data_IF_758582247807
#
_entry.id   IF_758582247807
#
_cell.length_a   1.000
_cell.length_b   1.000
_cell.length_c   1.000
_cell.angle_alpha   90.00
_cell.angle_beta   90.00
_cell.angle_gamma   90.00
#
_symmetry.space_group_name_H-M   'P 1'
#
loop_
_entity.id
_entity.type
_entity.pdbx_description
1 polymer ?
#
# COMPACT_ATOMS: atom_id res chain seq x y z
N UNK A 1 -1.85 -14.05 68.60
CA UNK A 1 -1.80 -13.52 67.45
C UNK A 1 -2.18 -14.52 66.44
N UNK A 2 -3.77 -14.94 65.94
CA UNK A 2 -4.61 -15.87 65.27
C UNK A 2 -4.24 -15.52 63.59
N UNK A 3 -3.47 -16.08 63.10
CA UNK A 3 -3.79 -16.09 61.49
C UNK A 3 -4.93 -16.68 60.91
N UNK A 4 -6.13 -16.17 60.43
CA UNK A 4 -7.03 -16.74 60.13
C UNK A 4 -6.96 -16.84 58.45
N UNK A 5 -7.02 -18.53 58.27
CA UNK A 5 -6.98 -19.13 57.20
C UNK A 5 -7.86 -19.35 55.89
N UNK A 6 -7.56 -18.26 54.77
CA UNK A 6 -9.21 -17.87 54.20
C UNK A 6 -9.27 -18.95 53.26
N UNK A 7 -10.67 -19.68 53.25
CA UNK A 7 -11.21 -20.57 52.45
C UNK A 7 -10.77 -20.83 51.42
N UNK A 8 -10.07 -22.04 50.73
CA UNK A 8 -10.02 -22.55 49.23
C UNK A 8 -10.65 -21.91 48.17
N UNK A 9 -12.01 -21.90 48.70
CA UNK A 9 -13.24 -21.76 47.82
C UNK A 9 -12.97 -20.67 46.88
N UNK A 10 -12.71 -19.35 47.77
CA UNK A 10 -13.22 -17.88 47.31
C UNK A 10 -11.72 -17.60 46.24
N UNK A 11 -10.54 -18.12 46.15
CA UNK A 11 -9.47 -18.41 45.87
C UNK A 11 -9.61 -19.04 44.39
N UNK A 12 -10.26 -19.75 44.28
CA UNK A 12 -10.68 -20.86 42.69
C UNK A 12 -11.90 -20.40 42.20
N UNK A 13 -13.02 -18.70 43.18
CA UNK A 13 -13.47 -17.82 41.95
C UNK A 13 -13.09 -16.83 41.16
N UNK A 14 -12.24 -16.40 41.68
CA UNK A 14 -11.61 -15.26 41.59
C UNK A 14 -10.89 -15.67 40.32
N UNK A 15 -9.93 -16.80 40.00
CA UNK A 15 -9.31 -17.10 39.02
C UNK A 15 -9.87 -17.65 37.90
N UNK A 16 -11.36 -18.25 37.97
CA UNK A 16 -11.78 -18.52 36.92
C UNK A 16 -12.63 -17.00 36.56
N UNK A 17 -13.10 -15.94 36.99
CA UNK A 17 -13.05 -14.78 36.37
C UNK A 17 -12.26 -14.05 35.80
N UNK A 18 -10.91 -14.02 35.80
CA UNK A 18 -9.72 -13.65 35.08
C UNK A 18 -9.30 -14.08 33.82
N UNK A 19 -9.50 -15.26 33.34
CA UNK A 19 -9.90 -16.03 32.34
C UNK A 19 -11.05 -16.03 31.26
N UNK A 20 -11.69 -15.52 31.35
CA UNK A 20 -13.02 -14.91 30.41
C UNK A 20 -12.88 -13.76 29.59
N UNK A 21 -12.09 -12.87 29.85
CA UNK A 21 -11.72 -11.52 28.80
C UNK A 21 -11.42 -11.26 27.77
N UNK A 22 -11.03 -13.20 26.76
CA UNK A 22 -10.03 -12.88 25.38
C UNK A 22 -10.80 -13.92 25.04
N UNK A 23 -11.71 -14.15 25.07
CA UNK A 23 -12.58 -15.58 24.06
C UNK A 23 -13.80 -14.81 23.00
N UNK A 24 -13.91 -13.19 23.17
CA UNK A 24 -14.48 -12.64 21.58
C UNK A 24 -13.59 -12.72 20.61
N UNK A 25 -13.64 -13.47 19.81
CA UNK A 25 -12.99 -12.67 18.72
C UNK A 25 -13.38 -11.52 17.75
N UNK A 26 -12.27 -10.71 17.89
CA UNK A 26 -12.78 -9.17 17.46
C UNK A 26 -12.89 -9.33 16.01
N UNK A 27 -14.28 -9.16 15.54
CA UNK A 27 -14.63 -8.95 13.73
C UNK A 27 -13.79 -7.66 13.51
N UNK A 28 -12.79 -8.10 12.63
CA UNK A 28 -11.87 -7.13 11.96
C UNK A 28 -11.37 -7.56 10.39
N UNK A 29 -11.26 -6.21 9.48
CA UNK A 29 -10.85 -5.92 8.55
C UNK A 29 -9.20 -6.89 8.58
N UNK A 30 -8.78 -7.81 7.82
CA UNK A 30 -7.76 -8.77 7.76
C UNK A 30 -6.73 -8.24 6.84
N UNK A 31 -6.76 -7.52 5.67
CA UNK A 31 -6.54 -7.45 4.12
C UNK A 31 -6.97 -5.73 3.88
N UNK A 32 -6.74 -5.22 4.10
CA UNK A 32 -7.34 -3.89 3.01
C UNK A 32 -6.05 -3.36 1.71
N UNK A 33 -6.14 -3.66 0.30
CA UNK A 33 -5.30 -3.66 -0.69
C UNK A 33 -6.08 -2.49 -2.06
N UNK A 34 -4.68 -2.37 -2.65
CA UNK A 34 -5.12 -1.07 -3.82
C UNK A 34 -4.16 -2.06 -4.58
N UNK A 35 -5.47 -2.10 -5.79
CA UNK A 35 -4.75 -3.10 -6.87
C UNK A 35 -4.80 -4.38 -6.88
N UNK A 36 -4.92 -5.07 -5.91
CA UNK A 36 -4.06 -6.79 -5.06
C UNK A 36 -3.25 -6.39 -4.26
N UNK A 37 -2.36 -5.31 -4.29
CA UNK A 37 -1.29 -4.95 -4.14
C UNK A 37 -1.46 -4.38 -2.48
N UNK A 38 -0.63 -4.82 -1.40
CA UNK A 38 -0.70 -3.92 -0.24
C UNK A 38 0.31 -3.00 -0.66
N UNK A 39 0.28 -1.45 -0.16
CA UNK A 39 0.86 -0.42 0.13
C UNK A 39 1.35 -0.46 -1.38
N UNK A 40 0.97 -0.67 -2.31
CA UNK A 40 1.11 -0.25 -4.16
C UNK A 40 2.06 1.14 -4.18
N UNK A 41 3.10 1.19 -4.63
CA UNK A 41 4.28 2.03 -5.37
C UNK A 41 4.14 2.51 -6.80
N UNK A 42 3.73 3.33 -7.39
CA UNK A 42 3.54 3.61 -8.38
C UNK A 42 2.69 3.18 -9.06
N UNK A 43 1.41 3.25 -8.95
CA UNK A 43 0.09 2.76 -9.60
C UNK A 43 -0.14 3.53 -10.65
N UNK A 44 -0.05 3.29 -11.95
CA UNK A 44 -0.40 3.49 -13.46
C UNK A 44 -1.90 4.00 -13.75
N UNK A 45 -2.88 3.62 -12.98
CA UNK A 45 -4.20 3.24 -13.06
C UNK A 45 -4.53 4.59 -12.27
N UNK A 46 -5.27 5.23 -12.87
CA UNK A 46 -6.40 6.60 -12.08
C UNK A 46 -7.47 6.66 -11.32
N UNK A 47 -7.81 4.99 -11.73
CA UNK A 47 -9.09 4.60 -11.10
C UNK A 47 -8.79 3.38 -9.88
N UNK A 48 -8.24 3.61 -9.40
CA UNK A 48 -7.44 1.94 -8.87
C UNK A 48 -8.77 1.61 -7.64
N UNK A 49 -8.60 -0.04 -7.79
CA UNK A 49 -9.29 -0.79 -7.38
C UNK A 49 -9.00 -0.82 -5.55
N UNK A 50 -10.04 -1.29 -5.03
CA UNK A 50 -9.55 -0.98 -3.47
C UNK A 50 -10.47 -2.41 -2.99
N UNK A 51 -9.61 -3.28 -2.39
CA UNK A 51 -10.24 -4.67 -1.86
C UNK A 51 -9.96 -4.71 -0.08
N UNK A 52 -10.89 -5.68 0.13
CA UNK A 52 -10.60 -5.94 2.17
C UNK A 52 -11.13 -7.31 2.09
N UNK A 53 -10.95 -7.93 3.45
CA UNK A 53 -11.19 -8.96 3.50
C UNK A 53 -11.52 -8.89 4.85
N UNK A 54 -12.74 -9.53 5.40
CA UNK A 54 -13.08 -9.73 6.87
C UNK A 54 -12.81 -10.75 7.49
N UNK A 55 -12.10 -10.50 8.38
CA UNK A 55 -12.11 -11.89 9.34
C UNK A 55 -13.51 -11.97 10.26
N UNK A 56 -14.43 -13.35 9.88
CA UNK A 56 -15.51 -13.57 10.77
C UNK A 56 -15.41 -15.33 11.39
N UNK A 57 -14.40 -15.98 11.60
CA UNK A 57 -13.92 -16.77 12.06
C UNK A 57 -14.71 -17.25 13.00
N UNK A 58 -15.07 -16.77 13.96
CA UNK A 58 -15.74 -17.06 15.27
C UNK A 58 -17.58 -17.14 15.32
N UNK A 59 -17.64 -16.23 14.64
CA UNK A 59 -19.41 -15.94 14.25
C UNK A 59 -19.80 -15.30 12.81
N UNK A 60 -20.71 -16.24 12.04
CA UNK A 60 -20.87 -15.94 10.92
C UNK A 60 -21.49 -14.38 10.42
N UNK A 61 -20.96 -13.99 9.60
CA UNK A 61 -21.23 -12.35 9.90
C UNK A 61 -21.36 -11.96 8.49
N UNK A 62 -22.52 -11.32 7.68
CA UNK A 62 -22.51 -11.08 6.62
C UNK A 62 -21.68 -9.55 6.49
N UNK A 63 -21.37 -8.70 5.75
CA UNK A 63 -20.87 -6.95 5.22
C UNK A 63 -22.85 -7.10 4.67
N UNK A 64 -23.31 -6.40 5.16
CA UNK A 64 -24.43 -5.20 4.82
C UNK A 64 -24.72 -4.13 4.56
N UNK A 65 -23.10 -3.38 4.42
CA UNK A 65 -22.32 -2.22 3.75
C UNK A 65 -20.90 -1.70 4.07
N UNK A 66 -20.62 -0.91 3.19
CA UNK A 66 -19.26 -0.41 3.19
C UNK A 66 -19.17 0.88 2.96
N UNK A 67 -18.17 1.83 3.67
CA UNK A 67 -17.48 3.38 3.48
C UNK A 67 -16.35 3.20 3.44
N UNK A 68 -15.99 3.94 2.00
CA UNK A 68 -14.52 4.05 1.59
C UNK A 68 -14.15 5.68 2.09
N UNK A 69 -13.06 5.60 2.73
CA UNK A 69 -12.52 7.05 2.55
C UNK A 69 -11.04 7.01 2.06
N UNK A 70 -10.80 8.17 1.17
CA UNK A 70 -9.79 8.45 0.88
C UNK A 70 -8.76 9.44 1.39
N UNK A 71 -7.85 9.56 1.89
CA UNK A 71 -7.15 10.99 2.14
C UNK A 71 -5.71 11.29 1.68
N UNK A 72 -5.16 12.70 1.44
CA UNK A 72 -4.06 13.11 1.33
C UNK A 72 -3.32 12.98 2.48
N UNK A 73 -3.74 12.62 3.76
CA UNK A 73 -2.83 12.54 4.74
C UNK A 73 -3.79 11.39 5.43
N UNK A 74 -3.19 10.39 6.97
CA UNK A 74 -3.25 9.04 7.52
C UNK A 74 -4.22 9.94 8.21
N UNK A 75 -3.92 11.33 9.08
CA UNK A 75 -4.79 12.20 10.38
C UNK A 75 -5.88 12.31 9.76
N UNK A 76 -6.00 12.55 8.80
CA UNK A 76 -7.84 12.80 8.49
C UNK A 76 -8.36 11.65 8.87
N UNK A 77 -7.90 10.23 8.20
CA UNK A 77 -8.60 9.36 7.97
C UNK A 77 -8.76 8.79 9.59
N UNK A 78 -8.26 9.15 10.36
CA UNK A 78 -7.72 9.02 11.87
C UNK A 78 -9.04 9.88 12.43
N UNK A 79 -9.67 10.41 12.22
CA UNK A 79 -10.52 11.41 12.56
C UNK A 79 -11.70 10.97 11.54
N UNK A 80 -11.71 10.23 11.06
CA UNK A 80 -13.03 9.94 10.04
C UNK A 80 -13.65 10.64 8.86
N UNK A 81 -12.01 12.07 8.76
CA UNK A 81 -12.61 12.67 7.33
C UNK A 81 -11.73 12.08 6.30
N UNK A 82 -12.19 12.78 4.75
CA UNK A 82 -11.26 12.53 3.39
C UNK A 82 -11.68 13.93 2.73
N UNK A 83 -10.57 14.39 2.56
CA UNK A 83 -10.51 15.51 1.36
C UNK A 83 -10.71 14.70 0.02
N UNK A 84 -10.03 13.60 -0.53
CA UNK A 84 -10.15 13.36 -1.49
C UNK A 84 -11.47 12.28 -2.38
N UNK A 85 -11.95 11.24 -1.16
CA UNK A 85 -13.02 10.68 -1.31
C UNK A 85 -13.60 9.67 -0.22
N UNK A 86 -14.65 10.51 -0.04
CA UNK A 86 -15.77 9.72 1.07
C UNK A 86 -17.07 9.16 0.25
N UNK A 87 -16.90 7.97 -0.05
CA UNK A 87 -18.05 6.84 -0.93
C UNK A 87 -19.64 7.04 -0.07
N UNK A 88 -19.87 7.64 1.09
CA UNK A 88 -20.54 7.56 1.95
C UNK A 88 -20.65 6.58 1.88
N UNK A 89 -22.02 5.76 3.04
CA UNK A 89 -21.96 4.53 3.52
C UNK A 89 -22.84 3.78 2.25
N UNK A 90 -22.34 2.98 1.44
CA UNK A 90 -22.89 1.93 0.77
C UNK A 90 -23.74 0.62 1.15
N UNK A 91 -24.65 0.44 0.93
CA UNK A 91 -25.43 -0.88 1.44
C UNK A 91 -25.29 -2.00 -0.28
N UNK A 92 -24.31 -2.59 -0.02
CA UNK A 92 -23.81 -3.72 -0.51
C UNK A 92 -22.51 -4.62 0.46
N UNK A 93 -22.53 -5.67 0.00
CA UNK A 93 -21.83 -6.79 0.14
C UNK A 93 -20.38 -6.64 -0.31
N UNK A 94 -20.73 -6.04 -1.58
CA UNK A 94 -19.01 -5.96 -2.51
C UNK A 94 -17.92 -5.62 -1.51
N UNK A 95 -16.88 -6.07 -1.93
CA UNK A 95 -15.69 -6.27 -1.33
C UNK A 95 -14.15 -6.10 -2.49
N UNK A 96 -14.77 -5.66 -3.23
CA UNK A 96 -13.94 -4.86 -4.34
C UNK A 96 -14.81 -3.67 -4.99
N UNK A 97 -14.12 -2.53 -4.76
CA UNK A 97 -14.58 -1.44 -5.15
C UNK A 97 -13.40 -0.72 -6.07
N UNK A 98 -14.04 0.06 -7.21
CA UNK A 98 -13.13 0.95 -7.93
C UNK A 98 -13.39 2.19 -7.39
N UNK A 99 -12.26 3.17 -6.86
CA UNK A 99 -12.12 4.48 -7.07
C UNK A 99 -13.07 5.07 -7.93
N UNK A 100 -13.78 5.95 -6.95
CA UNK A 100 -14.92 6.98 -7.79
C UNK A 100 -14.45 8.15 -7.05
N UNK A 101 -13.36 9.03 -6.78
CA UNK A 101 -13.51 10.33 -6.18
C UNK A 101 -12.68 11.40 -7.02
N UNK A 102 -12.27 12.29 -6.58
CA UNK A 102 -11.27 13.34 -7.16
C UNK A 102 -10.03 12.44 -7.86
N UNK A 103 -10.39 13.56 -9.10
CA UNK A 103 -8.70 12.65 -10.05
C UNK A 103 -7.42 12.47 -9.42
N UNK A 104 -7.10 11.34 -9.28
CA UNK A 104 -6.05 11.42 -8.70
C UNK A 104 -4.39 11.92 -9.33
N UNK A 105 -3.93 12.60 -8.59
CA UNK A 105 -2.51 13.47 -9.50
C UNK A 105 -1.54 12.48 -9.31
N UNK A 106 -0.32 12.51 -10.39
CA UNK A 106 0.68 11.46 -10.66
C UNK A 106 1.76 11.87 -9.71
N UNK A 107 2.67 10.84 -9.13
CA UNK A 107 3.37 10.80 -8.09
C UNK A 107 2.85 11.36 -6.98
N UNK A 108 1.67 10.94 -6.32
CA UNK A 108 1.16 11.25 -5.07
C UNK A 108 0.86 10.09 -4.49
N UNK A 109 1.11 10.44 -3.16
CA UNK A 109 0.43 9.47 -2.22
C UNK A 109 -0.65 9.49 -1.56
N UNK A 110 -1.51 8.55 -1.31
CA UNK A 110 -3.00 8.59 -0.92
C UNK A 110 -3.01 7.59 0.19
N UNK A 111 -3.94 7.73 1.14
CA UNK A 111 -4.13 6.99 2.53
C UNK A 111 -5.28 6.27 2.08
N UNK A 112 -5.62 5.54 2.20
CA UNK A 112 -7.32 4.14 2.01
C UNK A 112 -7.85 4.10 3.84
N UNK A 113 -8.62 3.92 3.58
CA UNK A 113 -9.83 3.11 4.92
C UNK A 113 -11.16 3.05 4.59
N UNK A 114 -11.48 1.95 5.03
CA UNK A 114 -12.76 1.06 4.36
C UNK A 114 -13.36 1.25 6.10
N UNK A 115 -14.23 1.60 6.20
CA UNK A 115 -15.55 0.79 7.30
C UNK A 115 -16.46 -0.09 6.53
N UNK A 116 -16.86 -1.29 7.44
CA UNK A 116 -17.91 -2.11 7.28
C UNK A 116 -18.78 -2.27 8.11
N UNK A 117 -19.67 -2.90 7.92
CA UNK A 117 -21.44 -3.02 8.55
C UNK A 117 -21.03 -4.26 8.59
N UNK A 118 -20.82 -5.27 9.31
CA UNK A 118 -21.15 -6.95 9.72
C UNK A 118 -22.39 -7.04 10.66
N UNK A 119 -23.21 -7.47 10.23
CA UNK A 119 -24.75 -7.45 11.10
C UNK A 119 -24.96 -6.50 11.81
N UNK A 120 -25.29 -5.11 11.08
CA UNK A 120 -25.14 -3.97 11.47
C UNK A 120 -23.85 -3.07 12.57
N UNK A 121 -22.81 -4.30 13.00
CA UNK A 121 -22.28 -3.16 13.81
C UNK A 121 -20.78 -2.90 12.92
N UNK A 122 -20.49 -1.84 12.82
CA UNK A 122 -19.58 -0.85 12.28
C UNK A 122 -18.34 -1.86 12.73
N UNK A 123 -17.06 -2.00 11.98
CA UNK A 123 -16.31 -2.59 11.92
C UNK A 123 -14.78 -1.57 11.04
N UNK A 124 -13.63 -0.82 11.25
CA UNK A 124 -12.72 0.24 10.89
C UNK A 124 -11.76 -0.41 10.44
N UNK A 125 -11.15 -0.36 9.17
CA UNK A 125 -9.58 -1.03 8.98
C UNK A 125 -8.82 0.11 9.24
N UNK A 126 -7.10 -0.32 9.93
CA UNK A 126 -6.54 0.42 9.60
C UNK A 126 -5.95 1.08 8.41
N UNK A 127 -5.50 2.86 8.50
CA UNK A 127 -5.42 3.11 7.37
C UNK A 127 -4.03 2.07 6.39
N UNK A 128 -4.34 2.24 5.51
CA UNK A 128 -3.39 1.93 4.37
C UNK A 128 -2.69 3.23 3.15
N UNK A 129 -1.62 3.06 2.85
CA UNK A 129 -1.61 4.10 1.84
C UNK A 129 -0.95 3.15 0.46
N UNK A 130 -1.15 4.00 -0.32
CA UNK A 130 -0.76 3.91 -2.11
C UNK A 130 -0.43 4.96 -2.82
N UNK A 131 0.78 4.50 -4.11
CA UNK A 131 0.84 6.06 -4.30
C UNK A 131 1.17 5.14 -5.88
N UNK A 132 0.61 6.93 -6.27
CA UNK A 132 0.49 7.09 -8.02
C UNK A 132 1.73 7.09 -8.75
N UNK A 133 1.65 6.64 -9.74
CA UNK A 133 3.16 6.31 -10.79
C UNK A 133 2.88 7.72 -11.80
N UNK A 134 3.15 7.10 -13.19
CA UNK A 134 2.96 7.95 -14.30
C UNK A 134 1.62 7.67 -14.77
N UNK A 135 1.14 8.44 -15.48
CA UNK A 135 -0.34 8.48 -15.61
C UNK A 135 -0.18 8.47 -17.19
N UNK A 136 0.71 9.29 -17.85
CA UNK A 136 0.98 9.69 -19.07
C UNK A 136 2.48 9.98 -19.59
N UNK A 137 2.88 10.17 -20.69
CA UNK A 137 3.93 10.16 -21.62
C UNK A 137 4.40 11.40 -21.24
N UNK A 138 3.82 12.43 -21.09
CA UNK A 138 3.62 13.80 -20.34
C UNK A 138 4.29 13.87 -18.93
N UNK A 139 3.89 12.99 -18.23
CA UNK A 139 4.57 12.60 -17.05
C UNK A 139 5.87 12.91 -16.83
N UNK A 140 6.61 12.44 -18.06
CA UNK A 140 7.74 12.18 -18.13
C UNK A 140 8.85 13.30 -18.24
N UNK A 141 9.59 13.82 -17.50
CA UNK A 141 10.76 14.80 -17.88
C UNK A 141 12.48 13.98 -18.49
N UNK A 142 12.35 12.79 -18.37
CA UNK A 142 13.60 12.08 -18.56
C UNK A 142 13.57 11.91 -20.25
N UNK A 143 14.49 11.41 -20.81
CA UNK A 143 15.03 11.18 -22.46
C UNK A 143 15.67 9.87 -22.41
N UNK A 144 15.40 9.17 -23.18
CA UNK A 144 15.93 8.15 -23.88
C UNK A 144 17.55 8.07 -23.56
N UNK A 145 18.50 7.70 -23.30
CA UNK A 145 20.07 7.56 -23.43
C UNK A 145 20.48 6.23 -23.96
N UNK A 146 21.44 6.12 -24.87
CA UNK A 146 22.09 4.55 -25.74
C UNK A 146 23.54 5.26 -25.33
N UNK A 147 24.45 4.53 -25.94
CA UNK A 147 25.46 4.65 -25.66
C UNK A 147 26.01 4.74 -26.76
N UNK A 148 25.59 5.01 -27.93
CA UNK A 148 25.81 5.57 -29.70
C UNK A 148 26.86 4.66 -30.30
N UNK A 149 26.99 3.13 -30.04
CA UNK A 149 27.33 2.23 -30.75
C UNK A 149 26.63 1.59 -31.79
N UNK A 150 26.99 1.07 -32.62
CA UNK A 150 26.42 0.00 -33.75
C UNK A 150 25.24 -1.10 -33.00
N UNK A 151 24.20 -1.29 -33.79
CA UNK A 151 23.33 -1.89 -33.21
C UNK A 151 24.10 -3.90 -33.19
N UNK A 152 25.17 -3.79 -33.79
CA UNK A 152 26.27 -5.13 -33.94
C UNK A 152 26.98 -5.01 -32.47
N UNK A 153 27.28 -4.33 -32.05
CA UNK A 153 27.97 -4.21 -30.75
C UNK A 153 27.44 -4.59 -29.88
N UNK A 154 27.86 -5.51 -29.14
CA UNK A 154 27.05 -6.45 -28.01
C UNK A 154 27.13 -6.66 -26.89
N UNK A 155 28.39 -5.60 -25.68
CA UNK A 155 28.45 -5.50 -24.61
C UNK A 155 26.94 -4.63 -24.25
N UNK A 156 26.78 -5.04 -22.68
CA UNK A 156 25.52 -4.39 -22.47
C UNK A 156 26.54 -3.22 -21.50
N UNK A 157 25.85 -1.67 -22.01
CA UNK A 157 26.52 -0.40 -21.90
C UNK A 157 26.42 0.22 -20.58
N UNK A 158 27.43 0.54 -19.74
CA UNK A 158 27.44 0.84 -18.69
C UNK A 158 27.09 3.03 -17.80
N UNK A 159 25.90 3.13 -17.92
CA UNK A 159 25.46 4.41 -17.35
C UNK A 159 25.72 4.97 -16.09
N UNK A 160 26.37 5.99 -16.16
CA UNK A 160 26.71 6.25 -14.69
C UNK A 160 26.57 8.03 -14.83
N UNK A 161 25.59 8.44 -13.69
CA UNK A 161 25.33 9.98 -13.04
C UNK A 161 25.84 9.97 -11.61
N UNK A 162 26.37 11.23 -11.97
CA UNK A 162 26.58 11.96 -10.15
C UNK A 162 25.52 13.08 -10.10
N UNK A 163 25.10 13.39 -9.10
CA UNK A 163 24.00 14.51 -8.55
C UNK A 163 24.39 14.88 -7.56
N UNK A 164 24.20 15.95 -7.11
CA UNK A 164 24.33 16.32 -5.86
C UNK A 164 22.49 16.30 -5.02
N UNK A 165 22.18 16.48 -3.53
CA UNK A 165 21.59 16.51 -3.10
C UNK A 165 21.85 17.36 -2.13
N UNK A 166 21.25 18.58 -1.90
CA UNK A 166 21.55 19.98 -1.20
C UNK A 166 20.87 20.02 0.24
N UNK A 167 19.85 19.33 0.30
CA UNK A 167 18.56 19.22 1.28
C UNK A 167 18.85 17.33 1.81
N UNK A 168 18.25 17.64 2.89
CA UNK A 168 17.61 16.30 3.62
C UNK A 168 16.92 15.63 3.23
N UNK A 169 17.00 14.32 2.87
CA UNK A 169 15.88 13.49 1.88
C UNK A 169 14.57 12.72 2.97
N UNK A 170 13.85 13.28 2.58
CA UNK A 170 12.44 12.76 2.89
C UNK A 170 12.15 11.84 2.60
N UNK A 171 11.48 12.01 0.97
CA UNK A 171 11.14 10.40 0.54
C UNK A 171 12.25 10.85 -1.25
N UNK A 172 12.50 9.88 -1.66
CA UNK A 172 12.89 10.05 -3.09
C UNK A 172 12.06 8.48 -4.00
N UNK A 173 11.64 8.62 -5.17
CA UNK A 173 11.37 7.88 -6.30
C UNK A 173 12.30 7.82 -7.45
N UNK A 174 12.56 6.57 -7.69
CA UNK A 174 13.20 6.70 -9.20
C UNK A 174 12.22 5.82 -10.18
N UNK A 175 11.76 6.54 -11.46
CA UNK A 175 11.15 6.18 -12.17
C UNK A 175 11.81 5.61 -13.00
N UNK A 176 12.21 4.63 -13.29
CA UNK A 176 12.97 3.76 -14.70
C UNK A 176 12.41 3.11 -15.59
N UNK A 177 12.81 2.93 -17.06
CA UNK A 177 12.21 2.04 -18.12
C UNK A 177 13.48 1.61 -18.68
N UNK A 178 13.49 0.51 -19.37
CA UNK A 178 14.77 0.27 -20.06
C UNK A 178 13.87 -0.76 -21.55
N UNK A 179 14.12 -0.63 -22.64
CA UNK A 179 14.39 -1.36 -23.89
C UNK A 179 15.23 -2.35 -24.02
N UNK A 180 15.02 -3.61 -22.60
CA UNK A 180 15.91 -5.06 -22.76
C UNK A 180 15.51 -4.31 -21.05
N UNK A 181 16.43 -5.86 -20.46
CA UNK A 181 16.80 -5.62 -19.41
C UNK A 181 18.40 -4.35 -18.39
N UNK A 182 17.86 -4.18 -17.31
CA UNK A 182 18.61 -3.28 -16.53
C UNK A 182 19.01 -3.84 -14.86
N UNK A 183 20.32 -3.40 -14.62
CA UNK A 183 20.40 -3.35 -13.31
C UNK A 183 20.41 -2.16 -12.91
N UNK A 184 19.85 -1.25 -11.63
CA UNK A 184 19.87 -0.30 -10.86
C UNK A 184 20.32 -0.28 -9.82
N UNK A 185 21.70 0.51 -9.58
CA UNK A 185 22.21 0.94 -8.39
C UNK A 185 22.53 2.71 -7.84
N UNK A 186 22.12 2.84 -6.53
CA UNK A 186 22.78 3.71 -5.86
C UNK A 186 23.86 3.72 -4.98
N UNK A 187 24.62 5.07 -5.06
CA UNK A 187 26.19 4.62 -4.22
C UNK A 187 26.73 3.48 -4.27
N UNK A 188 26.46 2.34 -5.59
CA UNK A 188 26.76 1.04 -5.30
C UNK A 188 26.00 0.19 -4.50
N UNK A 189 25.01 0.47 -4.46
CA UNK A 189 23.82 -0.11 -3.66
C UNK A 189 22.74 -0.37 -4.68
N UNK A 190 22.43 -2.08 -4.45
CA UNK A 190 21.53 -2.30 -5.93
C UNK A 190 20.21 -1.86 -5.02
N UNK A 191 19.16 -1.39 -5.98
CA UNK A 191 17.91 -1.16 -5.32
C UNK A 191 17.19 -2.33 -5.31
N UNK A 192 16.90 -3.44 -5.32
CA UNK A 192 15.97 -4.48 -5.23
C UNK A 192 17.58 -6.05 -6.05
N UNK A 193 16.69 -7.23 -5.61
CA UNK A 193 17.10 -8.08 -5.55
C UNK A 193 16.66 -8.75 -6.64
N UNK A 194 15.60 -7.93 -7.84
CA UNK A 194 15.37 -8.67 -8.52
C UNK A 194 16.57 -8.73 -9.86
N UNK A 195 16.07 -10.01 -10.78
CA UNK A 195 16.25 -9.83 -11.94
C UNK A 195 15.92 -9.58 -12.96
N UNK A 196 16.17 -9.42 -14.56
CA UNK A 196 15.22 -9.03 -15.24
C UNK A 196 14.10 -8.15 -15.38
N UNK A 197 14.23 -6.89 -14.72
CA UNK A 197 13.32 -5.97 -14.60
C UNK A 197 13.95 -5.41 -16.17
N UNK A 198 12.59 -4.68 -16.71
CA UNK A 198 11.44 -4.30 -15.97
C UNK A 198 10.24 -5.61 -16.92
N UNK A 199 11.00 -6.22 -17.11
CA UNK A 199 10.21 -7.12 -18.04
C UNK A 199 10.26 -7.08 -19.26
N UNK A 200 9.83 -8.02 -20.20
CA UNK A 200 9.96 -7.91 -21.45
C UNK A 200 8.42 -7.98 -22.24
N UNK A 201 8.42 -7.21 -23.30
CA UNK A 201 7.18 -6.69 -24.22
C UNK A 201 6.90 -6.51 -25.18
N UNK A 202 6.37 -6.61 -25.99
CA UNK A 202 6.35 -6.01 -27.78
C UNK A 202 6.14 -4.55 -27.16
N UNK A 203 7.47 -3.84 -27.76
CA UNK A 203 7.98 -2.54 -27.16
C UNK A 203 7.52 -1.47 -28.57
N UNK A 204 7.14 -2.16 -29.45
CA UNK A 204 5.89 -1.17 -30.43
C UNK A 204 4.73 -0.94 -29.86
N UNK A 205 4.52 -1.83 -28.99
CA UNK A 205 3.23 -1.43 -28.27
C UNK A 205 3.03 -0.93 -26.78
N UNK A 206 3.58 -1.61 -26.31
CA UNK A 206 3.77 -1.13 -24.73
C UNK A 206 5.18 -1.30 -24.28
N UNK A 207 6.02 -0.17 -23.50
CA UNK A 207 6.91 -0.09 -22.45
C UNK A 207 6.78 -0.13 -21.13
N UNK A 208 7.37 -1.04 -20.13
CA UNK A 208 7.45 -1.20 -18.68
C UNK A 208 8.21 -0.22 -17.99
N UNK A 209 7.68 0.48 -17.25
CA UNK A 209 8.42 1.28 -16.43
C UNK A 209 8.59 0.67 -14.77
N UNK A 210 9.48 0.79 -14.05
CA UNK A 210 9.73 0.42 -13.21
C UNK A 210 9.61 1.98 -11.62
N UNK A 211 8.85 1.39 -10.50
CA UNK A 211 8.93 2.71 -9.50
C UNK A 211 9.60 2.02 -7.97
N UNK A 212 10.71 2.67 -7.91
CA UNK A 212 11.71 2.51 -6.87
C UNK A 212 11.82 3.51 -5.50
N UNK A 213 11.64 3.17 -4.40
CA UNK A 213 11.86 3.91 -3.08
C UNK A 213 13.42 3.67 -3.32
N UNK A 214 13.74 5.08 -3.14
CA UNK A 214 15.43 5.58 -3.30
C UNK A 214 15.60 6.27 -1.81
N UNK A 215 14.75 5.82 -1.31
CA UNK A 215 14.93 7.40 -0.04
C UNK A 215 16.10 7.00 0.93
N UNK A 216 16.57 5.46 1.10
CA UNK A 216 17.85 5.54 2.58
C UNK A 216 18.62 5.21 1.64
N UNK A 217 18.87 4.94 0.38
CA UNK A 217 20.18 4.98 -1.07
C UNK A 217 20.80 6.77 -1.30
N UNK A 218 19.95 7.73 -0.88
CA UNK A 218 20.49 8.72 -0.93
C UNK A 218 21.10 9.44 0.39
N UNK A 219 22.51 9.87 0.00
CA UNK A 219 23.22 10.46 0.92
C UNK A 219 23.75 12.18 0.77
#
# INVERSE_FOLDING_TARGET
MKIGYLKPGILLLVLLFSFRQDLFAKKRITSLKCEYIEAPLGLDVQRPRLMWKVDTSDVPSRQTAYRILVSSTPELLRQGEADIWDSGKQKSDEQLVSYAGSTLRPHTRYWGRVEVWLNNKKVVSEPMWFETGKFSATDWEASWITDGYDKDYEPSPMFRKVFDVSKGVVSARCYISGLGYYRLSFNGKAVNDHALDPGFTDYSKRVLYLTYDISGLLR
#
